data_IF_390148932809
#
_entry.id   IF_390148932809
#
_cell.length_a   1.000
_cell.length_b   1.000
_cell.length_c   1.000
_cell.angle_alpha   90.00
_cell.angle_beta   90.00
_cell.angle_gamma   90.00
#
_symmetry.space_group_name_H-M   'P 1'
#
loop_
_entity.id
_entity.type
_entity.pdbx_description
1 polymer ?
#
# COMPACT_ATOMS: atom_id res chain seq x y z
N UNK A 1 15.70 52.10 10.44
CA UNK A 1 14.42 51.88 9.17
C UNK A 1 14.24 50.77 8.93
N UNK A 2 12.95 50.18 8.32
CA UNK A 2 12.13 48.74 8.72
C UNK A 2 12.03 48.33 7.76
N UNK A 3 11.26 47.41 7.58
CA UNK A 3 10.60 46.00 6.82
C UNK A 3 11.40 44.90 6.78
N UNK A 4 10.91 43.70 6.59
CA UNK A 4 9.22 43.60 6.56
C UNK A 4 9.03 41.72 6.64
N UNK A 5 8.04 41.79 6.93
CA UNK A 5 7.47 40.43 7.79
C UNK A 5 7.56 39.14 6.65
N UNK A 6 7.69 38.25 7.59
CA UNK A 6 7.56 36.54 7.10
C UNK A 6 7.24 35.18 8.09
N UNK A 7 6.08 36.16 9.06
CA UNK A 7 5.63 34.35 9.52
C UNK A 7 4.66 33.74 8.70
N UNK A 8 5.14 32.77 8.00
CA UNK A 8 4.64 31.78 7.38
C UNK A 8 4.69 30.39 7.71
N UNK A 9 3.59 30.48 8.77
CA UNK A 9 3.35 29.34 9.65
C UNK A 9 3.25 28.14 8.67
N UNK A 10 3.94 27.38 7.96
CA UNK A 10 4.00 26.24 7.47
C UNK A 10 3.25 25.11 8.17
N UNK A 11 1.93 25.05 7.79
CA UNK A 11 1.00 24.29 8.02
C UNK A 11 1.35 23.04 8.09
N UNK A 12 2.07 22.44 8.88
CA UNK A 12 2.12 21.31 9.18
C UNK A 12 1.02 20.33 8.80
N UNK A 13 0.77 19.70 7.45
CA UNK A 13 -0.41 18.53 7.28
C UNK A 13 -0.35 17.82 8.35
N UNK A 14 -1.43 17.41 8.90
CA UNK A 14 -1.68 16.24 9.94
C UNK A 14 -1.27 15.26 9.39
N UNK A 15 0.19 14.96 9.91
CA UNK A 15 0.30 13.39 10.01
C UNK A 15 -0.45 12.75 10.97
N UNK A 16 -1.65 12.30 10.63
CA UNK A 16 -2.43 10.87 11.31
C UNK A 16 -1.24 10.27 11.77
N UNK A 17 -0.46 10.66 12.64
CA UNK A 17 0.17 9.94 13.40
C UNK A 17 -0.64 9.35 14.35
N UNK A 18 -1.06 7.73 14.52
CA UNK A 18 -1.68 6.65 15.06
C UNK A 18 -0.76 6.52 15.94
N UNK A 19 0.03 7.34 16.89
CA UNK A 19 1.02 6.90 17.96
C UNK A 19 0.00 6.00 18.34
N UNK A 20 -0.09 4.52 18.03
CA UNK A 20 -0.57 3.51 18.96
C UNK A 20 0.29 2.18 18.58
N UNK A 21 -0.56 1.37 19.77
CA UNK A 21 0.62 -0.14 18.78
C UNK A 21 0.23 -0.07 17.53
N UNK A 22 1.33 -0.84 16.64
CA UNK A 22 0.81 -1.49 15.74
C UNK A 22 1.21 -2.50 15.03
N UNK A 23 0.24 -3.26 14.49
CA UNK A 23 0.89 -5.07 14.29
C UNK A 23 1.38 -4.95 12.35
N UNK A 24 1.57 -6.13 12.09
CA UNK A 24 1.78 -6.42 10.89
C UNK A 24 0.94 -7.40 9.75
N UNK A 25 0.51 -7.18 8.88
CA UNK A 25 -0.55 -7.38 7.92
C UNK A 25 0.56 -8.17 6.95
N UNK A 26 0.70 -9.49 6.54
CA UNK A 26 1.24 -9.98 5.73
C UNK A 26 0.17 -10.49 4.38
N UNK A 27 0.39 -10.16 3.71
CA UNK A 27 -0.32 -10.59 2.37
C UNK A 27 0.38 -11.44 1.32
N UNK A 28 -0.16 -12.14 1.40
CA UNK A 28 0.57 -13.52 -0.12
C UNK A 28 -0.28 -13.87 -0.59
N UNK A 29 0.30 -14.22 -2.31
CA UNK A 29 -0.46 -15.17 -2.55
C UNK A 29 0.28 -15.29 -4.06
N UNK A 30 -0.58 -15.81 -4.89
CA UNK A 30 -0.33 -16.04 -6.82
C UNK A 30 -1.52 -15.97 -7.80
N UNK A 31 -1.46 -14.78 -8.60
CA UNK A 31 -2.46 -14.70 -9.56
C UNK A 31 -2.29 -15.25 -10.62
N UNK A 32 -3.31 -15.80 -11.18
CA UNK A 32 -3.22 -17.29 -11.93
C UNK A 32 -4.60 -16.98 -12.78
N UNK A 33 -4.07 -16.83 -14.46
CA UNK A 33 -5.07 -17.03 -15.39
C UNK A 33 -5.83 -18.26 -15.47
N UNK A 34 -7.34 -18.20 -16.38
CA UNK A 34 -8.20 -19.29 -16.04
C UNK A 34 -7.82 -20.60 -16.61
N UNK A 35 -6.09 -20.62 -16.93
CA UNK A 35 -5.34 -22.04 -17.61
C UNK A 35 -4.55 -22.40 -16.15
N UNK A 36 -5.05 -21.68 -15.20
CA UNK A 36 -3.82 -22.01 -14.08
C UNK A 36 -1.97 -21.52 -14.19
N UNK A 37 -1.72 -20.53 -15.66
CA UNK A 37 -0.71 -19.85 -15.34
C UNK A 37 -0.63 -18.47 -14.82
N UNK A 38 0.61 -18.68 -14.10
CA UNK A 38 0.99 -17.48 -13.36
C UNK A 38 0.54 -16.14 -14.28
N UNK A 39 0.17 -15.21 -13.63
CA UNK A 39 0.12 -13.53 -14.27
C UNK A 39 1.12 -12.42 -13.53
N UNK A 40 1.95 -12.97 -14.20
CA UNK A 40 3.37 -11.99 -13.96
C UNK A 40 3.22 -10.28 -14.24
N UNK A 41 3.69 -9.61 -13.51
CA UNK A 41 3.72 -8.06 -13.40
C UNK A 41 2.22 -7.47 -13.54
N UNK A 42 1.29 -8.37 -12.87
CA UNK A 42 0.15 -7.07 -12.39
C UNK A 42 0.10 -6.66 -10.98
N UNK A 43 -0.44 -5.37 -11.14
CA UNK A 43 -0.17 -4.32 -10.49
C UNK A 43 -1.20 -4.57 -9.41
N UNK A 44 -1.09 -4.63 -7.68
CA UNK A 44 -1.92 -4.94 -7.04
C UNK A 44 -2.18 -3.92 -6.05
N UNK A 45 -3.23 -2.79 -5.56
CA UNK A 45 -3.62 -2.08 -4.76
C UNK A 45 -4.62 -2.84 -3.47
N UNK A 46 -4.15 -2.53 -2.31
CA UNK A 46 -4.86 -3.52 -0.83
C UNK A 46 -5.13 -2.01 -0.51
N UNK A 47 -6.68 -2.70 -0.09
CA UNK A 47 -7.43 -2.00 0.58
C UNK A 47 -7.77 -2.57 2.01
N UNK A 48 -7.67 -1.60 2.81
CA UNK A 48 -8.30 -2.38 4.25
C UNK A 48 -9.31 -1.73 4.73
N UNK A 49 -10.45 -2.32 5.11
CA UNK A 49 -11.95 -1.06 5.29
C UNK A 49 -11.99 0.19 4.49
N UNK A 50 -11.61 -0.16 2.94
CA UNK A 50 -11.77 0.61 1.90
C UNK A 50 -10.93 1.96 2.22
N UNK A 51 -9.94 1.64 3.05
CA UNK A 51 -8.70 2.29 2.80
C UNK A 51 -7.25 1.53 2.22
N UNK A 52 -6.92 2.66 1.17
CA UNK A 52 -5.46 2.16 0.13
C UNK A 52 -4.93 1.68 1.63
N UNK A 53 -3.82 0.63 1.31
CA UNK A 53 -2.60 0.61 2.27
C UNK A 53 -2.05 1.01 1.25
N UNK A 54 -0.90 2.32 1.41
CA UNK A 54 0.49 2.14 1.00
C UNK A 54 1.74 1.52 1.49
N UNK A 55 2.29 1.09 0.70
CA UNK A 55 3.72 0.21 1.11
C UNK A 55 4.45 0.94 1.42
N UNK A 56 5.00 0.86 2.80
CA UNK A 56 6.57 1.72 3.01
C UNK A 56 7.45 0.87 2.42
N UNK A 57 7.76 0.04 1.79
CA UNK A 57 9.16 -0.30 1.34
C UNK A 57 9.26 0.21 -0.28
N UNK A 58 8.83 1.20 -0.27
CA UNK A 58 8.97 1.98 -2.06
C UNK A 58 10.61 2.38 -2.19
N UNK A 59 11.72 2.21 -1.44
CA UNK A 59 13.19 2.68 -1.28
C UNK A 59 14.03 1.09 -2.43
N UNK A 60 14.27 1.38 -3.30
CA UNK A 60 15.05 1.13 -4.33
C UNK A 60 14.37 0.01 -5.29
N UNK A 61 14.11 0.76 -6.41
CA UNK A 61 13.85 0.50 -8.11
C UNK A 61 13.19 1.59 -8.47
N UNK A 62 13.74 1.41 -9.69
CA UNK A 62 13.64 2.70 -10.94
C UNK A 62 12.13 2.20 -11.75
N UNK A 63 11.43 3.11 -11.02
CA UNK A 63 9.83 2.97 -11.86
C UNK A 63 8.82 1.85 -10.98
N UNK A 64 7.24 3.15 -10.24
CA UNK A 64 6.32 2.35 -10.17
C UNK A 64 5.82 2.53 -8.57
N UNK A 65 4.66 2.85 -7.96
CA UNK A 65 4.41 3.44 -6.81
C UNK A 65 3.76 2.13 -6.61
N UNK A 66 3.90 0.41 -6.72
CA UNK A 66 2.67 0.11 -6.61
C UNK A 66 3.79 -1.41 -6.08
N UNK A 67 2.29 -2.75 -5.62
CA UNK A 67 2.85 -3.75 -5.81
C UNK A 67 2.57 -4.57 -6.68
N UNK A 68 3.52 -5.50 -7.49
CA UNK A 68 3.55 -6.17 -8.63
C UNK A 68 3.86 -7.55 -8.46
N UNK A 69 2.91 -8.50 -9.00
CA UNK A 69 3.37 -10.13 -8.97
C UNK A 69 4.67 -10.40 -9.96
N UNK A 70 5.61 -11.31 -9.31
CA UNK A 70 6.67 -11.98 -10.09
C UNK A 70 6.22 -12.42 -11.20
N UNK A 71 7.35 -13.14 -12.02
CA UNK A 71 7.15 -13.77 -13.13
C UNK A 71 6.41 -15.05 -13.39
N UNK A 72 6.25 -15.13 -12.35
CA UNK A 72 5.55 -16.95 -11.55
C UNK A 72 3.99 -16.04 -11.22
N UNK A 73 3.41 -15.18 -11.05
CA UNK A 73 2.50 -14.50 -10.29
C UNK A 73 2.27 -14.61 -9.48
N UNK A 74 3.49 -14.64 -8.29
CA UNK A 74 3.55 -14.61 -7.20
C UNK A 74 3.62 -12.95 -6.37
N UNK A 75 2.82 -13.00 -5.36
CA UNK A 75 3.34 -11.69 -4.49
C UNK A 75 3.60 -11.92 -2.95
N UNK A 76 3.98 -10.96 -2.48
CA UNK A 76 4.36 -10.91 -0.82
C UNK A 76 4.25 -9.60 -0.99
N UNK A 77 3.77 -9.25 0.36
CA UNK A 77 3.77 -7.61 0.92
C UNK A 77 3.31 -7.52 2.72
N UNK A 78 4.15 -6.19 3.21
CA UNK A 78 4.04 -6.23 4.46
C UNK A 78 3.31 -5.08 4.71
N UNK A 79 2.32 -4.90 5.77
CA UNK A 79 1.65 -3.57 5.82
C UNK A 79 1.88 -3.57 7.56
N UNK A 80 2.29 -2.54 7.61
CA UNK A 80 1.88 -1.79 9.11
C UNK A 80 0.59 -1.08 9.42
N UNK A 81 0.03 -1.70 10.23
CA UNK A 81 -1.51 -1.24 10.21
C UNK A 81 -1.74 -1.08 11.78
N UNK A 82 -2.40 -0.28 12.41
CA UNK A 82 -2.83 0.33 13.84
C UNK A 82 -3.56 -1.13 14.02
N UNK A 83 -3.00 -1.59 15.39
CA UNK A 83 -3.37 -3.14 16.18
C UNK A 83 -5.00 -2.92 16.23
N UNK A 84 -5.59 -3.96 15.62
CA UNK A 84 -7.05 -4.03 15.76
C UNK A 84 -7.91 -3.86 14.32
N UNK A 85 -7.01 -3.20 13.52
CA UNK A 85 -7.79 -2.86 12.06
C UNK A 85 -8.03 -3.91 11.14
N UNK A 86 -7.66 -4.99 11.50
CA UNK A 86 -7.16 -5.91 10.92
C UNK A 86 -8.75 -7.22 11.42
N UNK A 87 -9.39 -6.87 12.54
CA UNK A 87 -10.49 -7.33 13.44
C UNK A 87 -11.06 -8.48 12.27
N UNK A 88 -12.51 -9.29 13.20
CA UNK A 88 -12.95 -10.10 12.54
C UNK A 88 -14.03 -9.98 11.18
N UNK A 89 -14.73 -8.45 11.38
CA UNK A 89 -14.82 -7.68 10.52
C UNK A 89 -14.56 -6.86 9.49
N UNK A 90 -13.01 -7.06 9.58
CA UNK A 90 -12.16 -6.19 8.34
C UNK A 90 -12.23 -6.91 7.31
N UNK A 91 -12.84 -6.02 6.21
CA UNK A 91 -12.74 -6.17 4.97
C UNK A 91 -11.45 -6.03 4.21
N UNK A 92 -10.46 -7.11 3.61
CA UNK A 92 -9.49 -6.53 2.89
C UNK A 92 -9.67 -7.18 1.55
N UNK A 93 -10.02 -6.12 0.65
CA UNK A 93 -9.99 -5.95 -0.97
C UNK A 93 -8.44 -5.61 -1.78
N UNK A 94 -8.58 -6.46 -2.74
CA UNK A 94 -7.29 -6.69 -3.42
C UNK A 94 -7.66 -5.78 -5.11
N UNK A 95 -7.21 -5.09 -4.98
CA UNK A 95 -7.78 -4.59 -7.02
C UNK A 95 -6.17 -5.17 -7.72
N UNK A 96 -6.31 -6.37 -8.89
CA UNK A 96 -5.68 -6.67 -9.17
C UNK A 96 -5.81 -5.57 -10.97
N UNK A 97 -4.82 -5.36 -11.67
CA UNK A 97 -4.87 -5.29 -12.93
C UNK A 97 -3.61 -5.42 -13.72
N UNK A 98 -4.12 -5.65 -14.79
CA UNK A 98 -3.13 -5.98 -15.68
C UNK A 98 -3.96 -5.90 -17.22
N UNK A 99 -3.09 -4.98 -17.90
CA UNK A 99 -3.43 -4.84 -19.62
C UNK A 99 -4.53 -5.58 -20.34
N UNK A 100 -3.77 -6.76 -20.39
CA UNK A 100 -4.03 -8.13 -21.06
C UNK A 100 -5.18 -8.60 -20.28
N UNK A 101 -5.89 -8.23 -19.15
CA UNK A 101 -7.00 -9.35 -18.40
C UNK A 101 -8.21 -8.05 -18.26
#
# INVERSE_FOLDING_TARGET
>A
MPALAGAGEAAAAPHDSVAGPTEQLNIFGKIVNPHGAGVEDAEITVFLNGKELKNPHTEHGYGGKGIYTSLDGSFQTVFTIPRGAADREAAIKLEVYKSSY
#
